data_IF_064723083912
#
_entry.id   IF_064723083912
#
_cell.length_a   1.000
_cell.length_b   1.000
_cell.length_c   1.000
_cell.angle_alpha   90.00
_cell.angle_beta   90.00
_cell.angle_gamma   90.00
#
_symmetry.space_group_name_H-M   'P 1'
#
loop_
_entity.id
_entity.type
_entity.pdbx_description
1 polymer ?
#
# COMPACT_ATOMS: atom_id res chain seq x y z
N UNK A 1 -8.16 -18.05 16.29
CA UNK A 1 -8.60 -17.17 17.51
C UNK A 1 -8.99 -15.60 16.97
N UNK A 2 -8.30 -15.35 15.60
CA UNK A 2 -9.23 -14.04 15.22
C UNK A 2 -10.25 -14.00 14.56
N UNK A 3 -10.32 -15.01 13.78
CA UNK A 3 -11.25 -14.93 13.14
C UNK A 3 -12.80 -15.09 14.21
N UNK A 4 -12.73 -15.19 15.17
CA UNK A 4 -13.71 -15.34 16.01
C UNK A 4 -14.51 -13.93 16.06
N UNK A 5 -13.79 -12.96 16.10
CA UNK A 5 -13.49 -11.27 16.61
C UNK A 5 -13.64 -10.65 15.01
N UNK A 6 -14.36 -11.28 13.64
CA UNK A 6 -13.97 -10.09 12.87
C UNK A 6 -12.92 -9.43 11.99
N UNK A 7 -11.18 -10.07 12.82
CA UNK A 7 -10.43 -9.46 12.56
C UNK A 7 -9.92 -10.34 11.69
N UNK A 8 -8.81 -9.38 10.83
CA UNK A 8 -8.06 -10.19 9.57
C UNK A 8 -6.65 -9.22 10.30
N UNK A 9 -6.07 -10.26 9.65
CA UNK A 9 -4.05 -10.35 9.99
C UNK A 9 -3.91 -10.08 8.69
N UNK A 10 -2.47 -8.99 8.59
CA UNK A 10 -2.30 -8.32 7.07
C UNK A 10 -0.53 -8.91 7.84
N UNK A 11 -0.11 -9.16 6.08
CA UNK A 11 1.47 -9.26 5.66
C UNK A 11 2.12 -8.28 5.06
N UNK A 12 3.01 -7.73 5.06
CA UNK A 12 3.46 -6.71 4.35
C UNK A 12 5.03 -6.88 4.04
N UNK A 13 5.24 -6.73 2.73
CA UNK A 13 6.47 -7.00 1.85
C UNK A 13 7.06 -5.05 2.39
N UNK A 14 8.25 -5.33 2.73
CA UNK A 14 9.00 -3.96 2.97
C UNK A 14 10.45 -4.53 2.61
N UNK A 15 10.89 -2.62 1.54
CA UNK A 15 11.87 -2.75 0.96
C UNK A 15 13.52 -2.63 1.43
N UNK A 16 14.30 -3.25 0.78
CA UNK A 16 15.70 -3.52 1.77
C UNK A 16 16.49 -1.97 2.33
N UNK A 17 16.20 -1.19 1.33
CA UNK A 17 16.79 -0.06 1.82
C UNK A 17 16.16 0.37 3.27
N UNK A 18 14.73 0.61 3.17
CA UNK A 18 13.81 0.84 4.40
C UNK A 18 14.39 -0.04 5.19
N UNK A 19 14.30 -1.42 5.37
CA UNK A 19 14.48 -2.57 6.37
C UNK A 19 15.51 -3.79 5.94
N UNK A 20 16.85 -3.41 6.30
CA UNK A 20 17.52 -4.40 5.25
C UNK A 20 17.37 -5.69 6.52
N UNK A 21 17.46 -7.14 5.60
CA UNK A 21 17.30 -8.61 6.48
C UNK A 21 15.86 -8.49 6.85
N UNK A 22 14.93 -8.25 6.11
CA UNK A 22 13.33 -8.36 6.61
C UNK A 22 13.04 -9.77 5.89
N UNK A 23 12.22 -10.32 6.34
CA UNK A 23 11.73 -11.61 5.87
C UNK A 23 11.18 -11.77 4.65
N UNK A 24 10.38 -10.30 3.76
CA UNK A 24 9.61 -10.53 2.58
C UNK A 24 10.26 -9.07 2.05
N UNK A 25 10.28 -9.03 0.91
CA UNK A 25 10.94 -7.76 0.49
C UNK A 25 10.05 -7.08 -1.26
N UNK A 26 9.80 -8.38 -1.44
CA UNK A 26 8.47 -8.68 -2.68
C UNK A 26 7.44 -8.73 -2.62
N UNK A 27 6.04 -8.18 -3.18
CA UNK A 27 4.88 -8.31 -3.05
C UNK A 27 4.09 -9.86 -3.52
N UNK A 28 5.13 -10.31 -4.07
CA UNK A 28 5.04 -11.31 -4.98
C UNK A 28 5.32 -12.27 -3.76
N UNK A 29 6.08 -12.39 -2.65
CA UNK A 29 6.27 -12.90 -1.85
C UNK A 29 5.15 -12.94 -0.82
N UNK A 30 4.72 -11.95 -0.31
CA UNK A 30 3.71 -11.93 0.61
C UNK A 30 2.42 -12.78 -0.18
N UNK A 31 2.20 -12.20 -1.61
CA UNK A 31 0.82 -12.95 -2.02
C UNK A 31 1.07 -14.65 -1.73
N UNK A 32 2.46 -15.04 -2.33
CA UNK A 32 2.49 -16.75 -2.60
C UNK A 32 2.09 -17.16 -1.22
N UNK A 33 2.87 -16.49 0.23
CA UNK A 33 2.55 -16.93 1.95
C UNK A 33 1.45 -16.80 2.46
N UNK A 34 0.41 -15.58 1.74
CA UNK A 34 -0.89 -15.90 1.58
C UNK A 34 -1.62 -16.68 1.39
N UNK A 35 -1.50 -17.17 -0.26
CA UNK A 35 -1.86 -17.99 -0.85
C UNK A 35 -1.59 -19.67 0.14
N UNK A 36 -0.18 -19.94 0.68
CA UNK A 36 0.16 -20.95 1.07
C UNK A 36 -0.13 -21.23 2.50
N UNK A 37 -0.80 -19.95 3.45
CA UNK A 37 -1.25 -20.14 4.79
C UNK A 37 -2.33 -20.44 4.62
N UNK A 38 -3.48 -20.38 3.65
CA UNK A 38 -4.68 -20.47 3.17
C UNK A 38 -5.68 -19.93 4.01
N UNK A 39 -6.04 -19.10 4.79
CA UNK A 39 -6.96 -18.41 5.56
C UNK A 39 -7.50 -17.78 5.41
N UNK A 40 -8.95 -17.53 5.46
CA UNK A 40 -9.49 -16.44 4.92
C UNK A 40 -9.53 -15.00 5.48
N UNK A 41 -9.22 -14.94 6.78
CA UNK A 41 -8.68 -13.69 7.54
C UNK A 41 -7.11 -13.28 7.72
N UNK A 42 -6.25 -13.70 6.64
CA UNK A 42 -5.29 -13.92 6.21
C UNK A 42 -4.98 -12.45 4.89
N UNK A 43 -4.39 -11.35 4.74
CA UNK A 43 -4.49 -10.70 3.15
C UNK A 43 -3.28 -10.05 3.14
N UNK A 44 -3.14 -9.15 1.84
CA UNK A 44 -1.72 -8.71 1.95
C UNK A 44 -2.03 -7.29 2.51
N UNK A 45 -0.99 -6.49 3.03
CA UNK A 45 -0.99 -4.72 3.22
C UNK A 45 0.39 -4.76 1.97
N UNK A 46 -0.78 -3.73 0.93
CA UNK A 46 -0.06 -3.29 0.22
C UNK A 46 0.43 -1.75 -0.12
N UNK A 47 2.04 -1.65 0.46
CA UNK A 47 2.36 -0.57 0.54
C UNK A 47 3.27 -0.31 -0.79
N UNK A 48 2.47 1.13 -1.57
CA UNK A 48 2.62 1.28 -2.70
C UNK A 48 4.29 1.92 -2.79
N UNK A 49 4.93 2.35 -1.86
CA UNK A 49 6.39 2.96 -1.68
C UNK A 49 7.19 1.38 -1.40
N UNK A 50 6.86 0.61 -0.98
CA UNK A 50 7.65 -0.61 -0.97
C UNK A 50 7.66 -1.44 -2.03
N UNK A 51 6.51 -1.68 -3.12
CA UNK A 51 5.93 -2.46 -4.07
C UNK A 51 6.94 -1.74 -5.33
N UNK A 52 6.85 -0.25 -5.04
CA UNK A 52 7.51 0.36 -6.49
C UNK A 52 9.18 0.34 -6.44
N UNK A 53 9.36 0.61 -4.75
CA UNK A 53 10.94 -0.09 -4.56
C UNK A 53 11.57 -1.21 -5.37
N UNK A 54 10.94 -2.34 -5.20
CA UNK A 54 11.06 -3.68 -5.02
C UNK A 54 10.19 -4.19 -6.73
N UNK A 55 9.29 -4.19 -6.93
CA UNK A 55 8.85 -4.99 -8.05
C UNK A 55 8.61 -3.89 -9.43
N UNK A 56 8.35 -2.73 -8.72
CA UNK A 56 7.47 -1.30 -10.18
C UNK A 56 6.05 -2.58 -10.23
N UNK A 57 5.68 -2.13 -11.77
CA UNK A 57 4.47 -2.35 -12.41
C UNK A 57 3.61 -2.19 -11.31
N UNK A 58 3.20 -1.64 -10.58
CA UNK A 58 2.08 -1.21 -9.83
C UNK A 58 0.65 -1.16 -10.52
N UNK A 59 0.51 -1.06 -11.41
CA UNK A 59 -0.92 -1.16 -12.12
C UNK A 59 -1.20 -2.50 -12.06
N UNK A 60 -0.72 -3.38 -12.30
CA UNK A 60 -0.31 -5.03 -12.58
C UNK A 60 -0.98 -5.55 -11.15
N UNK A 61 -0.23 -4.82 -10.25
CA UNK A 61 -0.40 -5.18 -8.84
C UNK A 61 -1.36 -4.96 -8.24
N UNK A 62 -2.24 -4.29 -8.53
CA UNK A 62 -3.33 -3.37 -8.13
C UNK A 62 -4.78 -4.27 -9.28
N UNK A 63 -4.59 -4.25 -10.53
CA UNK A 63 -5.43 -5.17 -11.18
C UNK A 63 -5.48 -6.29 -10.57
N UNK A 64 -4.46 -7.45 -10.92
CA UNK A 64 -4.40 -8.86 -10.71
C UNK A 64 -4.63 -9.54 -9.57
N UNK A 65 -3.92 -8.30 -8.36
CA UNK A 65 -4.35 -9.57 -7.02
C UNK A 65 -5.74 -8.43 -6.57
N UNK A 66 -6.29 -7.21 -7.20
CA UNK A 66 -7.92 -6.64 -6.00
C UNK A 66 -8.25 -8.61 -5.90
N UNK A 67 -8.55 -7.87 -4.58
CA UNK A 67 -9.42 -8.63 -3.34
C UNK A 67 -8.51 -9.89 -2.60
N UNK A 68 -6.81 -9.44 -3.10
CA UNK A 68 -5.74 -10.34 -2.01
C UNK A 68 -4.92 -9.24 -1.18
N UNK A 69 -5.04 -8.05 -1.17
CA UNK A 69 -4.53 -7.40 -0.74
C UNK A 69 -5.95 -6.33 0.04
N UNK A 70 -5.61 -5.90 1.72
CA UNK A 70 -6.84 -5.59 2.17
C UNK A 70 -6.72 -4.31 3.07
N UNK A 71 -5.36 -3.85 2.75
CA UNK A 71 -4.93 -2.47 3.28
C UNK A 71 -3.91 -2.20 2.08
N UNK A 72 -3.73 -0.81 1.96
CA UNK A 72 -2.71 0.19 1.01
C UNK A 72 -2.37 1.31 1.58
N UNK A 73 -1.34 0.85 1.42
CA UNK A 73 0.05 2.67 2.38
C UNK A 73 0.29 3.08 0.59
N UNK A 74 1.04 4.32 1.32
CA UNK A 74 1.36 5.80 -0.20
C UNK A 74 2.24 6.14 0.82
N UNK A 75 3.27 6.71 0.04
CA UNK A 75 4.13 7.37 0.06
C UNK A 75 5.03 7.97 -1.18
N UNK A 76 5.81 9.03 -1.31
CA UNK A 76 6.26 9.75 -2.96
C UNK A 76 7.78 9.08 -2.73
N UNK A 77 8.15 8.49 -4.24
CA UNK A 77 9.11 8.11 -4.50
C UNK A 77 10.27 8.85 -5.11
N UNK A 78 11.52 8.90 -4.50
CA UNK A 78 12.21 7.72 -4.15
C UNK A 78 12.26 7.86 -2.46
N UNK A 79 11.86 9.43 -2.01
CA UNK A 79 12.18 9.96 -0.72
C UNK A 79 11.15 10.03 0.39
N UNK A 80 9.81 9.14 0.12
CA UNK A 80 8.67 9.42 0.85
C UNK A 80 8.28 9.93 1.69
N UNK A 81 7.90 10.98 0.74
CA UNK A 81 6.91 12.05 1.29
C UNK A 81 5.33 12.21 0.89
N UNK A 82 5.04 13.34 0.77
CA UNK A 82 3.79 13.92 0.28
C UNK A 82 3.04 12.60 -1.32
N UNK A 83 1.78 12.36 -1.12
CA UNK A 83 2.03 11.60 -2.35
C UNK A 83 1.44 12.58 -3.54
N UNK A 84 2.35 14.09 -3.67
CA UNK A 84 1.95 14.79 -4.38
C UNK A 84 3.28 14.82 -6.00
N UNK A 85 4.21 14.22 -5.41
CA UNK A 85 5.53 14.67 -6.16
C UNK A 85 5.93 13.09 -6.28
N UNK A 86 7.36 13.03 -7.38
CA UNK A 86 8.09 12.20 -7.28
C UNK A 86 7.84 11.16 -8.57
N UNK A 87 8.27 9.98 -8.56
CA UNK A 87 7.76 8.95 -10.10
C UNK A 87 6.67 8.64 -10.01
N UNK A 88 5.47 8.33 -9.52
CA UNK A 88 4.78 8.00 -9.09
C UNK A 88 3.03 8.91 -9.45
N UNK A 89 2.59 8.74 -10.38
CA UNK A 89 1.13 9.38 -10.42
C UNK A 89 0.28 8.98 -9.42
N UNK A 90 -0.11 9.52 -7.96
CA UNK A 90 -0.89 8.73 -7.09
C UNK A 90 -2.15 9.19 -7.98
N UNK A 91 -3.02 10.13 -7.95
CA UNK A 91 -4.27 10.42 -8.99
C UNK A 91 -4.46 9.14 -9.92
N UNK A 92 -3.62 9.12 -10.52
CA UNK A 92 -3.66 8.04 -11.53
C UNK A 92 -4.42 6.26 -11.19
N UNK A 93 -3.28 5.93 -9.76
CA UNK A 93 -3.50 4.73 -9.03
C UNK A 93 -4.93 5.01 -8.17
N UNK A 94 -5.13 5.84 -7.82
CA UNK A 94 -6.36 6.05 -7.29
C UNK A 94 -7.93 5.98 -8.01
N UNK A 95 -7.70 6.39 -9.36
CA UNK A 95 -8.43 6.13 -10.18
C UNK A 95 -8.77 4.40 -10.79
N UNK A 96 -7.59 3.80 -10.63
CA UNK A 96 -7.66 2.59 -10.90
C UNK A 96 -7.72 1.49 -9.84
N UNK A 97 -8.11 1.89 -8.53
CA UNK A 97 -8.11 1.13 -7.37
C UNK A 97 -9.77 1.76 -7.60
N UNK A 98 -10.29 2.43 -7.66
CA UNK A 98 -12.22 2.94 -7.66
C UNK A 98 -12.87 1.73 -8.80
N UNK A 99 -12.03 1.54 -10.02
CA UNK A 99 -11.95 1.16 -11.03
C UNK A 99 -11.80 -0.70 -10.98
N UNK A 100 -11.33 -0.88 -9.64
CA UNK A 100 -11.42 -2.12 -9.02
C UNK A 100 -12.25 -2.51 -7.84
N UNK A 101 -13.19 -1.54 -7.25
CA UNK A 101 -13.55 -1.83 -6.53
C UNK A 101 -13.03 -2.01 -5.07
N UNK A 102 -11.95 -1.12 -5.24
CA UNK A 102 -11.50 -1.11 -3.85
C UNK A 102 -11.99 -0.41 -2.50
N UNK A 103 -12.43 -0.96 -1.68
CA UNK A 103 -13.25 -0.20 -0.54
C UNK A 103 -12.62 0.05 1.03
N UNK A 104 -11.05 -0.75 0.95
CA UNK A 104 -10.65 -0.26 1.91
C UNK A 104 -10.18 0.94 2.17
N UNK A 105 -9.41 1.22 3.44
CA UNK A 105 -8.68 2.36 3.80
C UNK A 105 -7.43 2.43 3.11
N UNK A 106 -6.79 3.77 2.53
CA UNK A 106 -5.59 4.58 1.80
C UNK A 106 -4.54 4.83 3.30
N UNK A 107 -3.49 4.21 3.97
CA UNK A 107 -3.01 5.12 5.06
C UNK A 107 -1.92 5.70 4.33
N UNK A 108 -1.27 7.13 4.90
CA UNK A 108 -1.06 8.02 4.46
C UNK A 108 0.70 7.79 5.15
N UNK A 109 1.08 6.78 5.08
CA UNK A 109 2.54 6.22 5.19
C UNK A 109 3.73 7.26 5.07
N UNK A 110 3.72 8.46 5.24
CA UNK A 110 4.95 9.62 4.28
C UNK A 110 5.63 10.23 5.85
N UNK A 111 7.23 10.66 5.37
CA UNK A 111 7.26 11.32 6.16
C UNK A 111 7.02 13.03 5.49
N UNK A 112 6.45 13.92 6.29
CA UNK A 112 6.28 15.14 5.56
C UNK A 112 7.41 15.70 5.14
N UNK A 113 7.69 16.35 4.09
CA UNK A 113 8.91 17.25 3.83
C UNK A 113 9.03 18.35 4.75
N UNK A 114 8.20 19.23 5.55
CA UNK A 114 8.50 20.32 6.14
C UNK A 114 7.87 19.98 7.66
N UNK A 115 6.48 20.17 7.80
CA UNK A 115 5.54 20.08 8.70
C UNK A 115 4.24 19.44 8.19
N UNK A 116 3.61 19.20 9.12
CA UNK A 116 2.42 18.32 8.60
C UNK A 116 1.42 18.91 8.05
N UNK A 117 1.20 20.04 8.29
CA UNK A 117 -0.44 20.80 8.31
C UNK A 117 -0.41 21.40 6.92
N UNK A 118 1.24 21.84 6.66
CA UNK A 118 1.81 22.75 4.97
C UNK A 118 1.88 21.90 4.02
N UNK A 119 1.89 20.12 4.32
CA UNK A 119 1.86 19.42 2.89
C UNK A 119 0.60 18.92 2.36
N UNK A 120 -0.64 18.77 3.56
CA UNK A 120 -1.72 18.74 2.83
C UNK A 120 -2.31 19.06 1.95
N UNK A 121 -2.46 19.86 1.49
CA UNK A 121 -2.19 20.38 -0.27
C UNK A 121 -2.89 19.27 -1.10
N UNK A 122 -2.17 18.19 -1.39
CA UNK A 122 -2.65 17.18 -2.25
C UNK A 122 -4.01 16.78 -1.68
N UNK A 123 -4.18 17.06 -0.24
CA UNK A 123 -5.55 16.07 0.31
C UNK A 123 -6.77 16.51 0.41
N UNK A 124 -7.08 17.90 -0.37
CA UNK A 124 -7.95 18.60 0.21
C UNK A 124 -9.20 18.55 -0.99
N UNK A 125 -8.57 17.77 -2.23
CA UNK A 125 -9.85 17.13 -3.03
C UNK A 125 -10.83 15.77 -2.32
N UNK A 126 -10.27 15.55 -1.24
CA UNK A 126 -10.40 14.42 -0.49
C UNK A 126 -11.17 14.23 0.54
N UNK A 127 -10.68 15.75 1.80
CA UNK A 127 -11.47 15.84 2.88
C UNK A 127 -13.04 16.03 2.59
N UNK A 128 -13.27 15.33 4.22
CA UNK A 128 -14.95 15.16 3.99
C UNK A 128 -15.44 16.74 4.16
N UNK A 129 -15.85 17.45 3.89
CA UNK A 129 -16.67 18.96 3.60
C UNK A 129 -17.67 18.52 5.26
#
# INVERSE_FOLDING_TARGET
MLCRHDKRILIEALNPQTKPGYLYHSQYQTLAMVKRVDRPNLAVQLDLFHAQKVDGNLSHLITEYAGQYRHIQIASLPDRHEPDEGEINYPWLYALLDKTGYDGWIGCEYIPRTDTLSGLGWFSPYRKK
#
